data_IF_079944480919
#
_entry.id   IF_079944480919
#
_cell.length_a   1.000
_cell.length_b   1.000
_cell.length_c   1.000
_cell.angle_alpha   90.00
_cell.angle_beta   90.00
_cell.angle_gamma   90.00
#
_symmetry.space_group_name_H-M   'P 1'
#
loop_
_entity.id
_entity.type
_entity.pdbx_description
1 polymer ?
#
# COMPACT_ATOMS: atom_id res chain seq x y z
N UNK A 1 35.85 10.75 8.07
CA UNK A 1 34.95 10.75 7.93
C UNK A 1 34.11 9.61 7.92
N UNK A 2 33.73 8.75 9.14
CA UNK A 2 32.93 8.02 9.82
C UNK A 2 31.81 7.99 9.01
N UNK A 3 31.12 6.96 7.92
CA UNK A 3 30.01 6.84 7.89
C UNK A 3 28.80 5.98 9.17
N UNK A 4 28.54 6.62 10.08
CA UNK A 4 27.51 5.59 10.61
C UNK A 4 26.78 5.11 9.85
N UNK A 5 27.00 3.66 9.79
CA UNK A 5 25.84 2.55 9.28
C UNK A 5 25.04 2.25 10.74
N UNK A 6 23.62 3.05 10.93
CA UNK A 6 23.25 2.79 11.72
C UNK A 6 22.44 1.22 11.54
N UNK A 7 23.07 -0.07 11.53
CA UNK A 7 22.58 -1.24 11.57
C UNK A 7 20.85 -1.28 12.74
N UNK A 8 19.98 -1.83 11.59
CA UNK A 8 19.35 -2.30 12.33
C UNK A 8 18.52 -3.26 12.57
N UNK A 9 18.24 -4.31 13.17
CA UNK A 9 18.07 -5.82 13.75
C UNK A 9 17.33 -6.38 12.59
N UNK A 10 18.13 -7.11 12.07
CA UNK A 10 17.38 -7.92 10.59
C UNK A 10 17.59 -7.30 9.35
N UNK A 11 18.83 -6.98 9.15
CA UNK A 11 19.52 -7.13 7.84
C UNK A 11 19.10 -6.90 6.48
N UNK A 12 17.89 -5.56 6.66
CA UNK A 12 17.53 -4.78 5.38
C UNK A 12 17.86 -3.77 6.09
N UNK A 13 19.15 -3.30 5.19
CA UNK A 13 19.25 -2.20 4.55
C UNK A 13 18.58 -0.94 4.12
N UNK A 14 17.94 0.40 5.04
CA UNK A 14 17.92 1.23 4.43
C UNK A 14 18.05 2.45 2.82
N UNK A 15 16.83 2.27 2.08
CA UNK A 15 17.35 2.18 0.82
C UNK A 15 17.74 3.52 0.31
N UNK A 16 18.43 4.20 -0.51
CA UNK A 16 18.66 5.56 -1.10
C UNK A 16 18.20 5.78 -2.15
N UNK A 17 17.43 6.87 -2.33
CA UNK A 17 17.09 7.41 -3.95
C UNK A 17 17.71 6.93 -4.68
N UNK A 18 19.36 7.37 -4.81
CA UNK A 18 19.84 7.79 -5.88
C UNK A 18 20.45 5.92 -6.78
N UNK A 19 20.57 4.79 -5.20
CA UNK A 19 20.42 3.53 -5.30
C UNK A 19 19.41 2.50 -5.82
N UNK A 20 18.13 3.35 -6.13
CA UNK A 20 16.90 2.44 -7.00
C UNK A 20 17.02 2.64 -8.33
N UNK A 21 16.95 1.60 -8.79
CA UNK A 21 16.79 1.51 -10.23
C UNK A 21 16.04 2.41 -10.86
N UNK A 22 16.62 2.88 -11.71
CA UNK A 22 16.05 3.99 -12.83
C UNK A 22 13.90 4.05 -13.10
N UNK A 23 13.80 2.22 -13.44
CA UNK A 23 12.20 2.43 -13.43
C UNK A 23 12.00 2.86 -12.29
N UNK A 24 12.09 2.55 -10.54
CA UNK A 24 11.51 2.64 -9.90
C UNK A 24 11.29 4.30 -9.38
N UNK A 25 12.48 4.94 -9.57
CA UNK A 25 12.97 6.08 -9.81
C UNK A 25 11.33 7.05 -10.28
N UNK A 26 11.30 6.88 -11.55
CA UNK A 26 10.64 7.19 -12.70
C UNK A 26 9.42 6.84 -12.25
N UNK A 27 8.71 5.76 -11.89
CA UNK A 27 7.62 5.44 -11.08
C UNK A 27 7.21 6.17 -9.92
N UNK A 28 8.40 6.94 -8.90
CA UNK A 28 8.22 7.43 -7.96
C UNK A 28 8.06 8.94 -8.10
N UNK A 29 8.45 9.56 -9.58
CA UNK A 29 8.93 11.09 -9.61
C UNK A 29 7.34 11.13 -9.78
N UNK A 30 7.21 12.82 -9.10
CA UNK A 30 6.68 14.05 -9.01
C UNK A 30 5.39 13.25 -7.99
N UNK A 31 5.14 12.20 -7.14
CA UNK A 31 4.48 11.35 -6.79
C UNK A 31 4.38 11.42 -4.99
N UNK A 32 6.24 11.64 -4.31
CA UNK A 32 6.21 11.60 -3.04
C UNK A 32 6.69 13.45 -2.55
N UNK A 33 6.53 14.12 -3.15
CA UNK A 33 6.99 15.50 -3.12
C UNK A 33 5.61 16.25 -2.34
N UNK A 34 6.16 17.13 -1.24
CA UNK A 34 5.12 16.91 -0.81
C UNK A 34 4.70 16.22 1.15
N UNK A 35 5.05 15.07 1.01
CA UNK A 35 5.31 14.00 2.06
C UNK A 35 5.76 14.49 3.21
N UNK A 36 5.29 15.12 4.19
CA UNK A 36 5.10 15.25 5.25
C UNK A 36 6.75 16.59 5.03
N UNK A 37 6.01 17.74 4.15
CA UNK A 37 6.81 18.98 3.80
C UNK A 37 8.25 18.85 3.51
N UNK A 38 8.63 17.73 2.80
CA UNK A 38 9.77 17.12 1.79
C UNK A 38 9.99 17.71 0.30
N UNK A 39 10.62 19.18 0.02
CA UNK A 39 10.64 19.30 -0.99
C UNK A 39 10.95 18.48 -2.48
N UNK A 40 11.51 17.76 -2.37
CA UNK A 40 11.69 16.45 -3.52
C UNK A 40 11.05 14.99 -2.83
N UNK A 41 10.76 14.38 -4.35
CA UNK A 41 10.79 13.13 -3.98
C UNK A 41 12.16 12.18 -3.72
N UNK A 42 13.49 12.66 -4.08
CA UNK A 42 14.42 11.84 -3.16
C UNK A 42 14.73 12.25 -1.72
N UNK A 43 14.17 13.47 -1.25
CA UNK A 43 14.06 13.55 0.24
C UNK A 43 12.85 13.17 0.76
N UNK A 44 12.17 13.24 0.50
CA UNK A 44 10.58 12.18 0.72
C UNK A 44 10.91 11.00 1.30
N UNK A 45 11.80 10.23 0.30
CA UNK A 45 12.35 9.02 -0.06
C UNK A 45 12.90 8.36 1.20
N UNK A 46 14.13 9.27 1.04
CA UNK A 46 15.29 8.93 1.61
C UNK A 46 14.68 9.15 3.55
N UNK A 47 14.53 9.97 3.61
CA UNK A 47 13.61 10.28 4.96
C UNK A 47 12.52 9.20 5.75
N UNK A 48 11.96 8.30 4.58
CA UNK A 48 11.25 7.18 4.66
C UNK A 48 11.85 6.25 5.57
N UNK A 49 11.22 5.80 7.36
CA UNK A 49 11.79 4.28 7.54
C UNK A 49 11.67 3.24 6.93
N UNK A 50 12.59 2.08 7.17
CA UNK A 50 13.21 1.27 6.45
C UNK A 50 11.40 0.36 5.99
N UNK A 51 10.69 0.15 7.32
CA UNK A 51 9.39 -0.27 6.95
C UNK A 51 8.46 0.27 6.19
N UNK A 52 8.31 1.23 5.91
CA UNK A 52 7.75 2.59 4.77
C UNK A 52 8.25 2.23 3.54
N UNK A 53 9.48 2.39 3.08
CA UNK A 53 10.07 1.96 2.20
C UNK A 53 9.81 0.74 1.73
N UNK A 54 9.90 -0.21 2.23
CA UNK A 54 9.55 -1.48 1.73
C UNK A 54 7.89 -1.63 1.33
N UNK A 55 7.12 -1.20 2.60
CA UNK A 55 6.16 -0.77 2.01
C UNK A 55 5.04 -0.15 1.07
N UNK A 56 6.05 0.98 0.75
CA UNK A 56 5.85 1.66 -0.15
C UNK A 56 6.23 0.88 -1.78
N UNK A 57 7.10 0.23 -2.55
CA UNK A 57 7.65 -0.86 -2.81
C UNK A 57 6.52 -1.82 -3.48
N UNK A 58 6.28 -2.68 -2.69
CA UNK A 58 5.37 -3.27 -2.33
C UNK A 58 3.95 -2.89 -2.91
N UNK A 59 3.77 -1.74 -2.51
CA UNK A 59 2.36 -1.33 -3.07
C UNK A 59 2.48 -0.43 -4.40
N UNK A 60 3.83 0.21 -4.96
CA UNK A 60 4.25 0.55 -6.05
C UNK A 60 3.83 -0.84 -7.12
N UNK A 61 4.67 -1.61 -6.73
CA UNK A 61 5.02 -3.03 -7.54
C UNK A 61 3.53 -3.51 -7.74
N UNK A 62 2.79 -3.90 -6.84
CA UNK A 62 1.22 -4.40 -7.01
C UNK A 62 0.12 -3.78 -7.68
N UNK A 63 0.78 -2.06 -7.39
CA UNK A 63 -0.37 -1.18 -8.33
C UNK A 63 -0.33 -1.30 -9.96
N UNK A 64 1.20 -1.74 -9.95
CA UNK A 64 2.09 -1.13 -11.69
C UNK A 64 1.09 -2.57 -12.26
N UNK A 65 1.33 -3.75 -11.62
CA UNK A 65 0.98 -4.96 -12.23
C UNK A 65 -0.83 -4.70 -12.08
N UNK A 66 -1.58 -4.14 -11.57
CA UNK A 66 -2.88 -3.55 -11.67
C UNK A 66 -3.07 -2.74 -12.54
N UNK A 67 -1.93 -1.77 -13.23
CA UNK A 67 -2.34 -0.54 -13.90
C UNK A 67 -3.09 0.28 -13.52
N UNK A 68 -3.07 0.35 -11.90
CA UNK A 68 -3.79 1.77 -11.33
C UNK A 68 -2.48 2.72 -10.81
N UNK A 69 -1.31 2.78 -10.84
CA UNK A 69 -0.38 2.98 -10.11
C UNK A 69 -0.09 5.33 -10.90
N UNK A 70 -0.68 4.94 -12.29
CA UNK A 70 -0.74 6.07 -13.18
C UNK A 70 -1.91 6.97 -12.62
N UNK A 71 -3.22 6.39 -11.51
CA UNK A 71 -4.33 7.05 -11.04
C UNK A 71 -3.78 7.98 -9.95
N UNK A 72 -2.80 7.47 -9.09
CA UNK A 72 -2.04 8.28 -8.03
C UNK A 72 -1.61 9.65 -8.44
N UNK A 73 -2.20 10.64 -7.71
CA UNK A 73 -1.04 11.67 -8.29
C UNK A 73 -0.36 12.19 -7.80
N UNK A 74 -0.11 11.92 -5.76
CA UNK A 74 0.75 12.27 -5.09
C UNK A 74 0.24 11.37 -3.75
N UNK A 75 1.20 11.15 -3.29
CA UNK A 75 1.40 10.53 -1.61
C UNK A 75 1.36 11.17 -0.51
N UNK A 76 0.04 10.94 0.06
CA UNK A 76 -0.12 12.71 1.15
C UNK A 76 0.60 11.24 2.53
N UNK A 77 0.25 10.22 2.67
CA UNK A 77 0.99 9.33 3.80
C UNK A 77 1.63 8.23 3.37
N UNK A 78 2.45 7.32 4.40
CA UNK A 78 2.85 6.31 3.61
C UNK A 78 2.84 5.42 5.29
N UNK A 79 2.28 4.23 5.51
CA UNK A 79 2.03 3.08 6.36
C UNK A 79 3.42 2.20 6.38
N UNK A 80 3.78 1.40 7.29
CA UNK A 80 4.51 0.30 7.31
C UNK A 80 4.18 -0.88 8.29
N UNK A 81 4.80 -0.54 9.32
CA UNK A 81 4.81 -1.86 10.27
C UNK A 81 3.45 -1.20 10.48
N UNK A 82 2.60 -2.95 10.92
CA UNK A 82 1.31 -2.47 11.40
C UNK A 82 0.35 -1.84 10.71
N UNK A 83 0.45 -1.75 9.04
CA UNK A 83 -0.25 -1.99 8.21
C UNK A 83 0.31 -1.28 7.45
N UNK A 84 0.49 -2.12 5.88
CA UNK A 84 0.62 -1.83 5.18
C UNK A 84 -0.06 -0.91 3.88
N UNK A 85 0.37 0.24 3.64
CA UNK A 85 -0.58 1.21 3.11
C UNK A 85 -0.15 2.27 2.41
N UNK A 86 -0.94 3.44 1.60
CA UNK A 86 -0.36 4.79 1.52
C UNK A 86 -1.87 5.70 1.50
N UNK A 87 -1.83 6.71 2.00
CA UNK A 87 -2.96 8.00 1.35
C UNK A 87 -2.64 8.35 0.56
N UNK A 88 -3.21 8.98 0.02
CA UNK A 88 -2.77 9.81 -1.65
C UNK A 88 -4.32 10.20 -1.87
N UNK A 89 -3.83 11.54 -2.86
CA UNK A 89 -5.11 12.13 -3.70
C UNK A 89 -4.45 11.17 -5.34
N UNK A 90 -6.09 11.30 -6.14
CA UNK A 90 -6.10 10.58 -7.24
C UNK A 90 -6.32 11.42 -8.74
N UNK A 91 -6.26 11.22 -9.46
CA UNK A 91 -7.67 11.88 -10.75
C UNK A 91 -8.94 11.06 -10.66
N UNK A 92 -9.59 12.18 -11.13
CA UNK A 92 -10.85 11.87 -11.02
C UNK A 92 -11.69 10.79 -11.30
N UNK A 93 -10.64 9.65 -11.98
CA UNK A 93 -11.15 8.35 -12.93
C UNK A 93 -10.84 7.31 -12.07
N UNK A 94 -10.43 7.81 -10.66
CA UNK A 94 -10.25 6.00 -10.22
C UNK A 94 -11.35 5.59 -9.57
N UNK A 95 -12.61 6.16 -9.24
CA UNK A 95 -13.73 5.17 -8.88
C UNK A 95 -14.57 4.16 -9.94
N UNK A 96 -14.71 4.91 -11.31
CA UNK A 96 -14.79 4.56 -12.54
C UNK A 96 -14.46 3.52 -12.73
N UNK A 97 -12.92 3.64 -12.56
CA UNK A 97 -11.80 2.34 -13.39
C UNK A 97 -12.19 1.42 -12.41
N UNK A 98 -12.64 1.49 -11.15
CA UNK A 98 -12.17 0.59 -10.20
C UNK A 98 -13.53 -0.10 -10.10
N UNK A 99 -14.28 0.44 -11.19
CA UNK A 99 -15.89 0.18 -10.71
C UNK A 99 -16.27 -0.71 -11.97
N UNK A 100 -15.44 -0.70 -13.44
CA UNK A 100 -15.69 -1.43 -14.15
C UNK A 100 -14.63 -2.75 -14.27
N UNK A 101 -13.84 -2.80 -13.37
CA UNK A 101 -13.03 -3.73 -13.20
C UNK A 101 -13.54 -5.18 -12.58
N UNK A 102 -13.48 -6.42 -13.36
CA UNK A 102 -14.32 -7.05 -12.70
C UNK A 102 -13.27 -8.26 -11.79
N UNK A 103 -12.32 -7.50 -11.48
CA UNK A 103 -10.96 -8.25 -10.73
C UNK A 103 -11.75 -7.29 -8.92
N UNK A 104 -12.07 -6.77 -9.17
CA UNK A 104 -12.56 -5.48 -8.09
C UNK A 104 -14.11 -5.63 -7.61
N UNK A 105 -14.09 -5.02 -6.35
CA UNK A 105 -15.52 -4.95 -5.51
C UNK A 105 -15.86 -4.37 -4.60
N UNK A 106 -17.20 -3.77 -4.84
CA UNK A 106 -17.39 -2.73 -3.65
C UNK A 106 -17.94 -3.85 -2.64
N UNK A 107 -18.34 -4.98 -2.58
CA UNK A 107 -19.10 -5.77 -1.69
C UNK A 107 -18.40 -5.76 -0.26
N UNK A 108 -18.39 -5.76 0.86
CA UNK A 108 -18.00 -6.11 2.36
C UNK A 108 -16.70 -4.80 2.42
N UNK A 109 -16.50 -3.65 1.52
CA UNK A 109 -15.43 -2.92 1.22
C UNK A 109 -15.69 -1.33 1.77
N UNK A 110 -16.81 -1.16 3.11
CA UNK A 110 -17.38 -0.56 3.81
C UNK A 110 -16.98 -0.74 5.03
N UNK A 111 -16.03 0.57 6.03
CA UNK A 111 -15.73 0.61 7.14
C UNK A 111 -16.72 1.52 8.08
N UNK A 112 -17.31 1.53 9.19
CA UNK A 112 -17.56 2.82 10.00
C UNK A 112 -17.29 3.97 9.30
N UNK A 113 -16.15 3.99 9.61
CA UNK A 113 -15.32 5.42 9.20
C UNK A 113 -15.04 6.35 7.28
N UNK A 114 -15.64 5.31 6.69
CA UNK A 114 -15.09 5.19 5.43
C UNK A 114 -16.75 5.48 4.64
N UNK A 115 -16.72 6.04 3.17
CA UNK A 115 -17.62 6.10 2.41
C UNK A 115 -18.10 5.42 1.51
N UNK A 116 -16.71 4.60 1.40
CA UNK A 116 -17.74 3.37 0.30
C UNK A 116 -15.32 2.97 0.27
N UNK A 117 -15.24 1.61 -0.51
CA UNK A 117 -14.40 1.15 -1.22
C UNK A 117 -14.31 0.11 -2.08
N UNK A 118 -13.08 -0.61 -2.04
CA UNK A 118 -13.30 -1.27 -2.94
C UNK A 118 -12.15 -2.87 -2.75
N UNK A 119 -12.75 -3.84 -3.00
CA UNK A 119 -11.78 -4.93 -3.03
C UNK A 119 -10.98 -5.65 -4.42
N UNK A 120 -9.75 -6.11 -4.05
CA UNK A 120 -9.25 -7.11 -5.13
C UNK A 120 -10.11 -8.23 -4.84
N UNK A 121 -10.53 -9.60 -6.11
CA UNK A 121 -11.05 -10.41 -5.76
C UNK A 121 -10.02 -11.81 -6.41
N UNK A 122 -8.84 -11.11 -7.17
CA UNK A 122 -7.96 -12.52 -7.97
C UNK A 122 -7.21 -13.00 -6.65
N UNK A 123 -7.27 -12.88 -5.64
CA UNK A 123 -6.75 -13.73 -4.55
C UNK A 123 -6.88 -13.74 -2.89
N UNK A 124 -6.57 -14.78 -2.28
CA UNK A 124 -6.90 -14.68 -0.82
C UNK A 124 -5.70 -13.84 -0.28
N UNK A 125 -5.24 -13.66 -0.46
CA UNK A 125 -4.06 -13.42 0.83
C UNK A 125 -3.41 -12.29 -0.04
N UNK A 126 -3.22 -10.80 0.97
CA UNK A 126 -2.18 -9.69 0.28
C UNK A 126 -3.04 -9.20 -0.88
N UNK A 127 -4.12 -8.53 -0.24
CA UNK A 127 -5.55 -8.34 -0.79
C UNK A 127 -5.58 -6.80 -1.14
N UNK A 128 -5.33 -6.10 -1.98
CA UNK A 128 -5.87 -4.33 -2.08
C UNK A 128 -6.87 -4.08 -1.83
N UNK A 129 -6.94 -3.56 -0.83
CA UNK A 129 -8.05 -2.89 -0.44
C UNK A 129 -8.12 -1.20 -0.61
N UNK A 130 -8.56 -0.54 -1.23
CA UNK A 130 -9.06 0.78 -1.63
C UNK A 130 -10.51 1.06 -0.39
N UNK A 131 -10.09 2.16 -0.18
CA UNK A 131 -11.14 3.50 0.87
C UNK A 131 -11.21 4.27 0.24
N UNK A 132 -12.35 5.31 0.75
CA UNK A 132 -12.24 6.90 0.23
C UNK A 132 -13.16 7.10 1.67
N UNK A 133 -13.39 8.89 1.78
CA UNK A 133 -14.08 9.39 2.51
C UNK A 133 -14.66 10.42 1.83
N UNK A 134 -15.72 11.02 1.63
CA UNK A 134 -16.10 11.80 1.00
C UNK A 134 -16.19 13.48 1.61
N UNK A 135 -14.93 13.35 1.72
CA UNK A 135 -14.27 14.72 1.96
C UNK A 135 -14.15 15.79 0.61
N UNK A 136 -14.30 17.19 1.37
CA UNK A 136 -13.72 17.83 -0.07
C UNK A 136 -12.55 18.70 0.41
N UNK A 137 -10.81 18.22 -0.42
CA UNK A 137 -11.70 17.06 -1.64
C UNK A 137 -11.29 15.77 -0.89
N UNK A 138 -12.18 14.87 -1.81
CA UNK A 138 -11.50 13.36 -1.63
C UNK A 138 -10.28 12.78 -0.96
N UNK A 139 -10.67 11.91 0.02
CA UNK A 139 -9.34 11.24 0.66
C UNK A 139 -9.27 10.02 0.11
N UNK A 140 -8.51 9.59 -0.49
CA UNK A 140 -8.03 8.16 -0.77
C UNK A 140 -6.92 7.17 0.05
N UNK A 141 -7.62 5.85 0.47
CA UNK A 141 -6.16 5.37 1.24
C UNK A 141 -6.43 3.84 0.37
N UNK A 142 -5.51 3.21 -0.07
CA UNK A 142 -5.01 1.87 -0.48
C UNK A 142 -4.13 0.81 0.64
N UNK A 143 -4.37 -0.37 0.92
CA UNK A 143 -3.66 -0.91 1.90
C UNK A 143 -3.70 -2.14 1.71
N UNK A 144 -3.01 -3.14 2.10
CA UNK A 144 -2.71 -5.11 1.28
C UNK A 144 -3.34 -4.98 3.17
N UNK A 145 -4.35 -5.77 2.75
CA UNK A 145 -5.32 -7.36 3.76
C UNK A 145 -4.19 -8.31 3.11
N UNK A 146 -4.06 -9.04 4.84
CA UNK A 146 -3.23 -10.21 4.38
C UNK A 146 -4.34 -11.24 4.15
N UNK A 147 -5.80 -11.27 4.98
CA UNK A 147 -6.96 -12.32 4.49
C UNK A 147 -8.15 -11.78 4.22
N UNK A 148 -8.55 -11.55 2.77
CA UNK A 148 -9.31 -11.28 1.62
C UNK A 148 -10.78 -11.37 2.76
N UNK A 149 -11.50 -10.34 3.35
CA UNK A 149 -12.85 -11.06 3.74
C UNK A 149 -13.81 -11.06 2.58
N UNK A 150 -13.30 -11.51 1.42
CA UNK A 150 -14.12 -11.31 -0.17
C UNK A 150 -14.36 -13.08 -0.23
N UNK A 151 -12.68 -13.76 -0.05
CA UNK A 151 -12.90 -14.82 -0.84
C UNK A 151 -13.32 -15.90 -0.14
N UNK A 152 -13.48 -15.81 1.21
CA UNK A 152 -14.78 -16.80 1.96
C UNK A 152 -15.03 -16.36 3.06
N UNK A 153 -15.84 -17.19 3.61
CA UNK A 153 -16.41 -17.07 5.27
C UNK A 153 -15.52 -17.41 6.36
N UNK A 154 -14.22 -18.34 6.15
CA UNK A 154 -13.15 -18.67 6.25
C UNK A 154 -12.27 -17.30 6.54
N UNK A 155 -11.69 -16.95 5.44
CA UNK A 155 -10.46 -15.66 5.46
C UNK A 155 -11.80 -14.70 6.22
N UNK A 156 -12.86 -14.22 5.91
CA UNK A 156 -13.44 -13.08 6.62
C UNK A 156 -13.50 -13.30 8.55
N UNK A 157 -13.86 -14.54 8.81
CA UNK A 157 -13.36 -15.30 10.27
C UNK A 157 -12.13 -14.55 10.60
N UNK A 158 -10.81 -15.14 9.79
CA UNK A 158 -9.35 -14.94 10.09
C UNK A 158 -9.51 -13.71 10.09
N UNK A 159 -9.64 -12.52 9.08
CA UNK A 159 -9.83 -11.09 9.20
C UNK A 159 -10.05 -10.73 10.33
N UNK A 160 -10.97 -10.68 10.74
CA UNK A 160 -12.01 -10.23 12.42
C UNK A 160 -10.72 -11.38 13.55
N UNK A 161 -10.44 -12.37 13.35
CA UNK A 161 -9.62 -12.80 14.62
C UNK A 161 -8.27 -12.34 14.65
N UNK A 162 -8.17 -11.87 13.48
CA UNK A 162 -6.56 -11.06 13.25
C UNK A 162 -6.61 -9.79 13.68
N UNK A 163 -7.77 -8.89 13.64
CA UNK A 163 -7.68 -7.92 14.11
C UNK A 163 -8.12 -7.37 15.31
N UNK A 164 -9.70 -8.38 15.86
CA UNK A 164 -9.82 -8.57 17.07
C UNK A 164 -9.06 -9.06 17.78
N UNK A 165 -8.55 -10.08 17.93
CA UNK A 165 -8.05 -11.71 18.77
C UNK A 165 -6.49 -11.13 19.24
N UNK A 166 -5.69 -10.52 18.10
CA UNK A 166 -4.29 -10.25 17.79
C UNK A 166 -3.70 -9.04 18.15
N UNK A 167 -4.46 -8.04 17.93
CA UNK A 167 -4.10 -6.54 18.05
C UNK A 167 -2.84 -6.76 16.57
N UNK A 168 -2.47 -7.22 16.02
CA UNK A 168 -1.70 -7.80 15.33
C UNK A 168 -1.53 -7.50 13.91
N UNK A 169 -1.68 -6.17 13.45
CA UNK A 169 -1.46 -5.91 11.91
C UNK A 169 -0.49 -6.33 11.10
N UNK A 170 -0.68 -6.97 9.99
CA UNK A 170 0.72 -7.58 8.81
C UNK A 170 1.56 -6.53 8.60
N UNK A 171 2.82 -6.78 9.11
CA UNK A 171 3.71 -6.15 8.14
C UNK A 171 4.30 -6.56 6.97
N UNK A 172 5.03 -5.82 6.68
CA UNK A 172 5.69 -5.86 4.83
C UNK A 172 6.07 -6.89 4.77
N UNK A 173 6.83 -8.01 5.50
CA UNK A 173 7.62 -9.30 5.27
C UNK A 173 6.32 -10.52 4.91
N UNK A 174 5.39 -10.26 6.16
CA UNK A 174 4.20 -11.46 5.58
C UNK A 174 3.98 -11.08 4.51
N UNK A 175 3.13 -9.85 4.30
CA UNK A 175 2.74 -9.35 2.48
C UNK A 175 4.00 -9.64 1.84
N UNK A 176 4.87 -9.62 1.87
CA UNK A 176 5.96 -9.97 0.72
C UNK A 176 5.95 -11.76 0.80
N UNK A 177 6.22 -12.31 1.57
CA UNK A 177 5.82 -13.38 1.65
C UNK A 177 4.27 -13.99 0.87
N UNK A 178 3.30 -13.74 1.39
CA UNK A 178 1.95 -13.71 0.77
C UNK A 178 1.83 -13.36 -0.74
N UNK A 179 2.57 -12.52 -0.78
CA UNK A 179 3.21 -12.09 -2.87
C UNK A 179 3.41 -13.12 -3.54
N UNK A 180 4.43 -13.46 -3.35
CA UNK A 180 5.61 -14.58 -3.77
C UNK A 180 4.71 -15.69 -3.72
N UNK A 181 3.87 -16.65 -2.89
CA UNK A 181 3.39 -17.57 -3.01
C UNK A 181 1.99 -17.62 -3.90
N UNK A 182 1.94 -16.34 -4.05
CA UNK A 182 0.63 -16.40 -4.99
C UNK A 182 1.06 -16.16 -6.38
N UNK A 183 2.53 -16.21 -6.56
CA UNK A 183 2.85 -16.04 -7.40
C UNK A 183 3.63 -17.43 -8.39
N UNK A 184 3.24 -18.59 -7.31
CA UNK A 184 3.68 -19.50 -7.98
C UNK A 184 2.97 -20.40 -8.70
N UNK A 185 1.91 -19.83 -8.40
CA UNK A 185 0.59 -20.86 -8.94
C UNK A 185 -0.30 -20.28 -10.22
#
# INVERSE_FOLDING_TARGET
MNSETVETAAGVQQLVWSELAAELRDALSGKLAGLWDAATDEAAFNALSVDKQQALLLLLTRLQAKELWHLIRNITNVYGEGGVGIAFNCWPLLESTLSRRKDFTRRWARHRDTSGGFYEKSRANAVLHFLYVNATPRRWYVHFDLYSPVHSAVSAFKHVRHEFIRKATPDWRMIQKALLRGAQK
#
